data_IF_438673900237
#
_entry.id   IF_438673900237
#
_cell.length_a   1.000
_cell.length_b   1.000
_cell.length_c   1.000
_cell.angle_alpha   90.00
_cell.angle_beta   90.00
_cell.angle_gamma   90.00
#
_symmetry.space_group_name_H-M   'P 1'
#
loop_
_entity.id
_entity.type
_entity.pdbx_description
1 polymer ?
#
# COMPACT_ATOMS: atom_id res chain seq x y z
N UNK A 1 22.97 8.79 -19.52
CA UNK A 1 21.21 8.77 -20.08
C UNK A 1 20.82 8.52 -18.76
N UNK A 2 20.10 9.75 -18.01
CA UNK A 2 19.37 9.77 -17.12
C UNK A 2 17.74 9.39 -17.12
N UNK A 3 17.96 7.99 -16.92
CA UNK A 3 16.22 7.59 -16.37
C UNK A 3 15.64 8.41 -15.15
N UNK A 4 14.51 9.01 -15.99
CA UNK A 4 13.32 9.87 -15.15
C UNK A 4 13.20 8.73 -13.84
N UNK A 5 13.79 8.04 -13.07
CA UNK A 5 13.29 7.76 -11.75
C UNK A 5 12.83 8.84 -11.00
N UNK A 6 11.43 9.74 -11.31
CA UNK A 6 10.50 10.39 -10.74
C UNK A 6 9.37 9.58 -10.29
N UNK A 7 8.72 8.99 -9.61
CA UNK A 7 7.16 8.69 -8.66
C UNK A 7 7.48 7.00 -8.95
N UNK A 8 8.43 6.43 -8.77
CA UNK A 8 7.70 4.90 -8.19
C UNK A 8 8.76 4.80 -7.23
N UNK A 9 8.45 5.16 -5.84
CA UNK A 9 8.50 4.23 -4.89
C UNK A 9 7.19 3.80 -4.30
N UNK A 10 6.37 3.84 -4.96
CA UNK A 10 4.89 3.16 -4.35
C UNK A 10 4.15 2.57 -5.06
N UNK A 11 4.56 1.91 -5.98
CA UNK A 11 3.43 1.05 -7.22
C UNK A 11 3.65 0.08 -7.38
N UNK A 12 3.79 -0.59 -7.52
CA UNK A 12 4.09 -2.26 -8.22
C UNK A 12 2.70 -3.16 -6.86
N UNK A 13 1.72 -3.34 -7.62
CA UNK A 13 0.53 -4.43 -7.56
C UNK A 13 0.19 -5.16 -8.29
N UNK A 14 0.87 -6.50 -7.95
CA UNK A 14 0.46 -8.03 -8.35
C UNK A 14 1.41 -8.95 -8.35
N UNK A 15 0.52 -10.46 -8.52
CA UNK A 15 1.78 -11.43 -7.95
C UNK A 15 2.72 -11.76 -8.87
N UNK A 16 4.01 -12.09 -8.51
CA UNK A 16 5.48 -13.00 -8.66
C UNK A 16 4.92 -14.60 -9.29
N UNK A 17 3.89 -13.97 -10.66
CA UNK A 17 3.77 -15.84 -11.72
C UNK A 17 5.67 -15.62 -12.11
N UNK A 18 5.29 -16.76 -12.43
CA UNK A 18 6.18 -17.58 -13.41
C UNK A 18 6.84 -15.86 -14.12
N UNK A 19 7.97 -16.59 -14.89
CA UNK A 19 9.07 -15.35 -15.76
C UNK A 19 7.96 -14.20 -16.47
N UNK A 20 6.95 -15.42 -17.21
CA UNK A 20 5.59 -14.82 -17.79
C UNK A 20 5.03 -13.52 -17.17
N UNK A 21 4.25 -14.13 -15.62
CA UNK A 21 3.86 -12.72 -15.37
C UNK A 21 4.54 -11.55 -14.67
N UNK A 22 5.92 -11.87 -14.23
CA UNK A 22 7.14 -10.71 -14.65
C UNK A 22 7.05 -9.75 -15.19
N UNK A 23 6.89 -10.44 -16.68
CA UNK A 23 6.65 -9.58 -17.91
C UNK A 23 5.53 -8.76 -17.77
N UNK A 24 4.43 -9.30 -17.77
CA UNK A 24 3.33 -9.06 -17.22
C UNK A 24 3.06 -7.85 -16.97
N UNK A 25 3.96 -7.69 -15.83
CA UNK A 25 4.19 -6.73 -14.78
C UNK A 25 4.65 -5.06 -14.78
N UNK A 26 5.87 -5.64 -15.46
CA UNK A 26 7.08 -4.73 -15.70
C UNK A 26 6.21 -4.34 -17.13
N UNK A 27 5.68 -4.70 -17.97
CA UNK A 27 5.00 -4.00 -19.41
C UNK A 27 3.75 -3.14 -18.52
N UNK A 28 2.93 -3.35 -17.71
CA UNK A 28 1.96 -2.27 -16.86
C UNK A 28 2.49 -1.52 -16.18
N UNK A 29 3.88 -1.29 -15.99
CA UNK A 29 5.03 -0.34 -15.47
C UNK A 29 5.14 0.43 -16.62
N UNK A 30 5.36 -0.09 -17.50
CA UNK A 30 5.82 0.92 -18.76
C UNK A 30 5.04 1.12 -19.38
N UNK A 31 3.81 1.21 -19.37
CA UNK A 31 2.70 1.60 -20.44
C UNK A 31 2.04 2.86 -19.32
N UNK A 32 2.84 2.69 -17.96
CA UNK A 32 2.16 3.83 -17.54
C UNK A 32 3.47 4.96 -17.05
N UNK A 33 4.18 4.84 -17.16
CA UNK A 33 5.41 5.59 -17.45
C UNK A 33 5.46 6.14 -18.64
N UNK A 34 4.64 5.22 -19.59
CA UNK A 34 5.00 6.20 -20.85
C UNK A 34 3.76 7.21 -21.03
N UNK A 35 2.78 6.47 -20.59
CA UNK A 35 1.05 8.06 -20.31
C UNK A 35 1.50 8.77 -19.46
N UNK A 36 2.14 8.81 -18.69
CA UNK A 36 2.84 10.05 -17.45
C UNK A 36 3.91 11.00 -18.77
N UNK A 37 5.07 10.15 -19.38
CA UNK A 37 5.66 10.97 -20.30
C UNK A 37 4.77 11.73 -21.09
N UNK A 38 3.59 11.12 -21.97
CA UNK A 38 2.98 11.92 -22.62
C UNK A 38 2.55 12.88 -22.22
N UNK A 39 1.99 12.69 -21.03
CA UNK A 39 0.69 14.09 -20.50
C UNK A 39 2.10 14.90 -19.88
N UNK A 40 3.70 14.63 -19.34
CA UNK A 40 4.41 15.82 -19.65
C UNK A 40 4.62 16.35 -20.95
N UNK A 41 4.73 15.56 -21.91
CA UNK A 41 5.32 16.23 -23.03
C UNK A 41 4.14 17.18 -23.47
N UNK A 42 2.52 17.12 -23.68
CA UNK A 42 1.71 17.62 -24.06
C UNK A 42 1.25 18.79 -22.96
N UNK A 43 1.50 18.83 -21.63
CA UNK A 43 1.37 19.75 -20.68
C UNK A 43 2.49 19.91 -19.91
N UNK A 44 3.52 20.51 -19.83
CA UNK A 44 4.76 20.44 -18.85
C UNK A 44 4.43 20.93 -17.61
N UNK A 45 2.88 22.25 -17.69
CA UNK A 45 2.56 22.21 -16.37
C UNK A 45 1.75 21.37 -15.44
N UNK A 46 1.99 19.84 -16.10
CA UNK A 46 1.55 18.73 -15.43
C UNK A 46 2.56 17.76 -14.70
N UNK A 47 3.85 18.38 -15.06
CA UNK A 47 5.31 17.64 -14.51
C UNK A 47 5.35 18.47 -13.00
N UNK A 48 5.42 17.60 -12.40
CA UNK A 48 5.74 18.03 -10.49
C UNK A 48 7.06 18.63 -11.16
N UNK A 49 7.42 19.62 -9.73
CA UNK A 49 9.13 20.16 -9.49
C UNK A 49 9.63 18.81 -9.06
N UNK A 50 10.66 18.70 -9.84
CA UNK A 50 11.61 17.93 -9.70
C UNK A 50 11.60 17.24 -8.13
N UNK A 51 11.74 16.62 -7.50
CA UNK A 51 11.48 16.48 -5.43
C UNK A 51 12.94 16.51 -5.55
N UNK A 52 14.02 16.33 -6.24
CA UNK A 52 15.59 16.55 -5.94
C UNK A 52 16.02 17.63 -6.62
N UNK A 53 15.43 18.43 -7.43
CA UNK A 53 15.85 19.45 -7.17
C UNK A 53 16.53 20.29 -6.53
N UNK A 54 15.77 20.57 -5.32
CA UNK A 54 16.06 21.31 -4.22
C UNK A 54 17.10 20.38 -3.44
N UNK A 55 18.23 21.31 -2.86
CA UNK A 55 19.09 20.88 -2.38
C UNK A 55 18.52 20.67 -1.14
N UNK A 56 18.73 18.99 -0.30
CA UNK A 56 18.67 18.49 1.15
C UNK A 56 19.56 19.61 1.70
N UNK A 57 18.49 19.88 2.66
CA UNK A 57 18.87 20.93 3.82
C UNK A 57 19.12 20.31 5.34
N UNK A 58 20.26 20.73 6.28
CA UNK A 58 20.33 20.09 7.57
C UNK A 58 19.88 21.19 8.34
N UNK A 59 19.47 20.83 9.74
CA UNK A 59 19.43 21.31 10.75
C UNK A 59 19.93 21.03 12.22
N UNK A 60 20.36 21.23 12.90
CA UNK A 60 20.52 20.79 14.45
C UNK A 60 19.55 21.16 15.47
N UNK A 61 18.11 21.95 14.93
CA UNK A 61 17.34 21.29 15.81
C UNK A 61 16.83 20.21 16.27
N UNK A 62 15.88 20.11 17.45
CA UNK A 62 15.63 18.67 18.12
C UNK A 62 14.41 18.20 17.42
N UNK A 63 13.61 17.05 16.97
CA UNK A 63 12.95 16.62 16.31
C UNK A 63 11.63 16.57 17.44
N UNK A 64 10.10 16.50 17.03
CA UNK A 64 9.12 16.54 18.20
C UNK A 64 9.65 15.58 19.39
N UNK A 65 8.65 15.83 20.05
CA UNK A 65 8.47 15.02 21.31
C UNK A 65 7.91 13.56 21.01
N UNK A 66 6.96 13.75 19.63
CA UNK A 66 5.99 12.60 19.00
C UNK A 66 7.05 11.90 18.36
N UNK A 67 8.16 12.18 17.98
CA UNK A 67 8.65 11.73 16.45
C UNK A 67 10.05 10.91 17.61
N UNK A 68 10.49 11.65 18.14
CA UNK A 68 11.49 10.60 19.85
C UNK A 68 10.71 9.76 20.77
N UNK A 69 9.49 9.64 21.26
CA UNK A 69 8.88 8.98 21.72
C UNK A 69 8.52 7.28 20.64
N UNK A 70 8.46 7.86 19.13
CA UNK A 70 7.89 6.74 18.60
C UNK A 70 9.04 5.83 17.97
N UNK A 71 9.82 6.19 18.31
CA UNK A 71 11.41 5.37 17.99
C UNK A 71 12.65 5.57 18.88
N UNK A 72 12.97 4.53 19.55
CA UNK A 72 14.11 4.53 20.89
C UNK A 72 14.96 4.90 19.96
N UNK A 73 15.73 4.20 18.80
CA UNK A 73 17.12 4.87 18.27
C UNK A 73 17.48 6.16 18.05
N UNK A 74 16.51 7.02 18.19
CA UNK A 74 17.04 8.11 17.78
C UNK A 74 16.83 8.97 19.51
N UNK A 75 16.84 8.38 20.64
CA UNK A 75 17.42 8.90 21.88
C UNK A 75 18.54 8.83 22.26
N UNK A 76 19.29 8.29 21.73
CA UNK A 76 21.23 7.78 22.04
C UNK A 76 21.31 9.15 20.73
N UNK A 77 22.78 9.47 21.52
CA UNK A 77 23.49 10.54 20.47
C UNK A 77 23.86 10.06 18.79
N UNK A 78 24.10 10.83 17.88
CA UNK A 78 24.84 10.35 16.73
C UNK A 78 25.86 10.16 16.93
N UNK A 79 26.73 9.46 16.25
CA UNK A 79 28.28 9.01 15.79
C UNK A 79 28.72 9.82 15.08
N UNK A 80 29.77 10.17 14.97
CA UNK A 80 30.68 11.06 13.89
C UNK A 80 30.67 10.59 12.43
N UNK A 81 30.38 9.08 12.61
CA UNK A 81 29.88 8.79 10.67
C UNK A 81 28.41 8.97 10.50
N UNK A 82 28.02 9.22 11.97
CA UNK A 82 26.42 9.46 11.34
C UNK A 82 26.25 11.06 10.67
N UNK A 83 26.75 12.04 11.69
CA UNK A 83 26.82 12.88 11.29
C UNK A 83 27.13 13.29 10.21
N UNK A 84 28.71 12.77 9.78
CA UNK A 84 28.81 12.77 8.35
C UNK A 84 27.83 12.49 7.30
N UNK A 85 27.18 11.16 7.59
CA UNK A 85 26.28 10.66 6.46
C UNK A 85 25.17 11.59 6.46
N UNK A 86 24.86 12.22 7.28
CA UNK A 86 23.50 13.05 7.33
C UNK A 86 23.65 14.43 6.25
N UNK A 87 25.29 14.90 6.56
CA UNK A 87 25.82 16.12 6.09
C UNK A 87 26.03 16.12 4.70
N UNK A 88 26.88 14.04 4.09
CA UNK A 88 26.50 14.26 2.93
C UNK A 88 25.81 13.72 2.28
N UNK A 89 24.41 13.69 2.43
CA UNK A 89 23.11 13.40 1.59
C UNK A 89 22.52 14.47 1.57
N UNK A 90 21.97 14.57 0.30
CA UNK A 90 21.78 15.76 -0.66
C UNK A 90 20.94 15.33 -1.48
N UNK A 91 20.55 14.46 -2.04
CA UNK A 91 19.50 14.11 -2.54
C UNK A 91 18.26 13.29 -2.33
N UNK A 92 17.56 13.93 -1.16
CA UNK A 92 16.04 13.76 -0.68
C UNK A 92 15.22 14.85 -0.62
N UNK A 93 14.49 14.21 -1.01
CA UNK A 93 13.03 15.55 -0.96
C UNK A 93 12.84 16.21 0.22
N UNK A 94 13.39 16.13 0.77
CA UNK A 94 13.47 17.21 2.32
C UNK A 94 14.11 18.04 2.82
N UNK A 95 13.39 18.71 3.21
CA UNK A 95 13.49 20.59 3.92
C UNK A 95 13.78 20.03 5.79
N UNK A 96 15.55 19.95 6.06
CA UNK A 96 15.62 20.14 7.74
C UNK A 96 15.81 18.73 8.22
N UNK A 97 17.08 17.94 7.48
CA UNK A 97 17.23 17.16 7.96
C UNK A 97 17.83 16.87 9.54
N UNK A 98 17.21 16.28 9.95
CA UNK A 98 17.89 16.32 11.82
C UNK A 98 18.81 15.76 11.97
N UNK A 99 20.15 15.94 11.69
CA UNK A 99 21.71 15.43 11.21
C UNK A 99 22.04 15.06 12.59
N UNK A 100 21.63 15.35 14.09
CA UNK A 100 22.01 15.18 15.12
C UNK A 100 21.22 13.45 15.26
N UNK A 101 20.39 13.28 14.74
CA UNK A 101 19.27 12.37 14.54
C UNK A 101 19.37 11.24 13.43
N UNK A 102 20.54 11.21 12.70
CA UNK A 102 20.81 10.00 11.97
C UNK A 102 21.49 9.13 12.71
N UNK A 103 20.92 7.61 12.45
CA UNK A 103 21.01 6.79 12.84
C UNK A 103 22.17 5.24 11.99
N UNK A 104 22.65 4.94 11.85
CA UNK A 104 23.00 3.59 11.49
C UNK A 104 22.57 2.84 12.43
N UNK A 105 21.73 1.80 11.83
CA UNK A 105 20.90 0.52 13.16
C UNK A 105 21.14 -0.87 12.01
N UNK A 106 21.04 -1.68 13.21
CA UNK A 106 21.40 -3.20 12.80
C UNK A 106 19.92 -3.80 12.68
N UNK A 107 19.80 -4.51 11.33
CA UNK A 107 18.39 -5.38 11.79
C UNK A 107 18.63 -6.63 12.12
N UNK A 108 17.54 -7.77 12.30
CA UNK A 108 18.11 -8.89 13.57
C UNK A 108 18.57 -9.88 12.16
N UNK A 109 18.57 -9.76 10.97
CA UNK A 109 19.03 -10.42 10.15
C UNK A 109 21.15 -10.01 9.24
N UNK A 110 21.31 -8.70 10.97
CA UNK A 110 22.72 -8.28 10.72
C UNK A 110 23.07 -7.35 9.63
N UNK A 111 21.98 -6.75 8.73
CA UNK A 111 21.95 -5.63 7.99
C UNK A 111 22.36 -4.38 8.28
N UNK A 112 23.13 -3.56 8.27
CA UNK A 112 22.79 -2.13 8.57
C UNK A 112 22.09 -1.33 7.60
N UNK A 113 21.27 -0.16 7.95
CA UNK A 113 20.66 0.74 7.49
C UNK A 113 20.66 1.72 8.49
N UNK A 114 20.67 2.95 7.51
CA UNK A 114 20.90 4.52 7.50
C UNK A 114 19.16 4.47 7.79
N UNK A 115 19.21 5.40 9.13
CA UNK A 115 17.81 5.90 8.75
C UNK A 115 17.79 7.29 9.40
N UNK A 116 16.84 8.66 8.70
CA UNK A 116 17.43 9.79 8.77
C UNK A 116 16.00 10.64 8.95
N UNK A 117 15.82 11.21 10.15
CA UNK A 117 14.44 12.20 10.21
C UNK A 117 14.69 13.41 9.48
N UNK A 118 13.39 13.62 8.55
CA UNK A 118 13.77 15.04 8.44
C UNK A 118 12.24 16.02 8.93
N UNK A 119 12.20 17.28 9.03
CA UNK A 119 11.56 18.55 9.38
C UNK A 119 10.33 18.28 8.40
N UNK A 120 10.80 18.22 7.08
CA UNK A 120 9.84 18.40 6.40
C UNK A 120 10.17 17.42 5.09
N UNK A 121 9.59 16.22 5.09
CA UNK A 121 10.10 15.21 4.70
C UNK A 121 8.90 14.58 3.05
N UNK A 122 8.19 15.79 2.89
CA UNK A 122 6.80 15.41 1.69
C UNK A 122 6.37 16.83 1.35
N UNK A 123 6.86 17.59 0.45
CA UNK A 123 6.07 18.35 -0.33
C UNK A 123 5.49 18.26 -1.51
N UNK A 124 4.52 16.82 -1.78
CA UNK A 124 3.33 16.85 -2.71
C UNK A 124 2.62 17.63 -2.81
N UNK A 125 2.40 18.38 -4.14
CA UNK A 125 1.68 19.03 -4.09
C UNK A 125 0.16 18.36 -5.52
N UNK A 126 -0.69 18.04 -5.01
CA UNK A 126 -1.57 17.47 -6.31
C UNK A 126 -1.74 18.56 -7.53
N UNK A 127 -1.89 17.65 -8.16
CA UNK A 127 -2.08 17.99 -9.56
C UNK A 127 -3.19 18.66 -9.94
N UNK A 128 -3.57 19.31 -11.14
CA UNK A 128 -4.73 19.90 -11.55
C UNK A 128 -5.49 18.68 -12.39
N UNK A 129 -6.66 18.83 -12.14
CA UNK A 129 -7.60 17.54 -12.13
C UNK A 129 -7.38 17.11 -14.11
N UNK A 130 -7.26 18.29 -14.80
CA UNK A 130 -6.91 18.38 -16.09
C UNK A 130 -5.63 17.57 -16.57
N UNK A 131 -4.80 17.20 -15.27
CA UNK A 131 -3.12 16.37 -15.80
C UNK A 131 -3.80 14.84 -15.19
N UNK A 132 -4.45 14.65 -14.09
CA UNK A 132 -5.04 13.11 -13.92
C UNK A 132 -5.89 12.84 -14.81
N UNK A 133 -6.84 13.59 -15.98
CA UNK A 133 -7.73 13.42 -17.07
C UNK A 133 -6.75 13.28 -17.99
N UNK A 134 -6.21 13.33 -17.92
CA UNK A 134 -5.16 13.30 -19.25
C UNK A 134 -4.42 12.33 -19.33
N UNK A 135 -4.02 11.97 -18.01
CA UNK A 135 -3.29 10.74 -17.67
C UNK A 135 -3.88 10.00 -18.17
N UNK A 136 -5.28 9.40 -17.42
CA UNK A 136 -6.46 8.30 -17.94
C UNK A 136 -7.06 8.38 -19.56
N UNK A 137 -6.84 9.67 -19.61
CA UNK A 137 -6.79 9.39 -21.58
C UNK A 137 -5.66 8.77 -22.20
N UNK A 138 -4.20 9.45 -22.11
CA UNK A 138 -3.20 8.60 -22.75
C UNK A 138 -3.48 6.64 -22.41
N UNK A 139 -3.39 6.42 -20.72
CA UNK A 139 -3.85 5.19 -20.58
C UNK A 139 -4.40 4.39 -21.11
N UNK A 140 -5.81 5.05 -21.52
CA UNK A 140 -6.84 4.07 -21.82
C UNK A 140 -6.70 3.94 -23.83
N UNK A 141 -5.93 4.88 -24.24
CA UNK A 141 -5.32 4.71 -25.48
C UNK A 141 -4.36 3.71 -25.75
N UNK A 142 -3.25 3.50 -24.54
CA UNK A 142 -2.23 2.58 -24.82
C UNK A 142 -2.55 0.97 -24.29
N UNK A 143 -4.07 0.65 -23.78
CA UNK A 143 -4.61 0.00 -23.04
C UNK A 143 -5.42 -0.63 -24.51
N UNK A 144 -5.49 -0.06 -25.44
CA UNK A 144 -6.11 -0.54 -26.58
C UNK A 144 -5.76 -1.61 -27.48
N UNK A 145 -6.60 -2.80 -27.89
CA UNK A 145 -5.51 -3.83 -28.13
C UNK A 145 -5.37 -5.30 -26.98
N UNK A 146 -5.54 -4.68 -25.72
CA UNK A 146 -5.17 -5.48 -24.66
C UNK A 146 -6.55 -6.51 -24.37
N UNK A 147 -6.25 -7.62 -23.87
CA UNK A 147 -7.28 -8.40 -23.21
C UNK A 147 -8.18 -7.53 -22.28
N UNK A 148 -9.08 -7.91 -21.74
CA UNK A 148 -9.87 -7.62 -20.97
C UNK A 148 -9.22 -7.62 -19.27
N UNK A 149 -8.90 -8.60 -18.91
CA UNK A 149 -8.06 -8.86 -17.93
C UNK A 149 -6.58 -7.73 -17.65
N UNK A 150 -6.03 -8.10 -18.63
CA UNK A 150 -4.60 -7.08 -18.42
C UNK A 150 -5.22 -5.57 -18.45
N UNK A 151 -6.29 -4.97 -19.30
CA UNK A 151 -7.28 -3.61 -19.28
C UNK A 151 -7.25 -3.53 -17.64
N UNK A 152 -8.35 -4.44 -16.90
CA UNK A 152 -8.50 -4.15 -15.74
C UNK A 152 -7.89 -4.19 -14.78
N UNK A 153 -6.49 -5.00 -14.78
CA UNK A 153 -5.19 -5.11 -13.48
C UNK A 153 -4.36 -3.48 -13.91
N UNK A 154 -4.07 -3.22 -14.94
CA UNK A 154 -3.67 -1.92 -15.56
C UNK A 154 -4.92 -1.18 -14.96
N UNK A 155 -6.04 -0.58 -15.22
CA UNK A 155 -6.36 0.90 -14.90
C UNK A 155 -6.68 0.69 -13.10
N UNK A 156 -6.41 -0.77 -12.72
CA UNK A 156 -6.81 -0.63 -11.08
C UNK A 156 -4.95 -0.06 -10.40
N UNK A 157 -4.07 0.07 -11.14
CA UNK A 157 -2.76 0.26 -10.99
C UNK A 157 -2.74 1.64 -10.90
N UNK A 158 -3.28 1.99 -12.22
CA UNK A 158 -3.76 3.31 -12.63
C UNK A 158 -4.36 4.71 -11.45
N UNK A 159 -5.42 3.89 -11.19
CA UNK A 159 -6.43 4.51 -9.96
C UNK A 159 -5.69 4.63 -8.92
N UNK A 160 -4.66 3.57 -8.32
CA UNK A 160 -3.78 3.77 -7.02
C UNK A 160 -2.94 4.87 -7.31
N UNK A 161 -1.71 4.81 -8.42
CA UNK A 161 -1.12 5.96 -8.77
C UNK A 161 -1.83 7.55 -8.65
N UNK A 162 -3.20 7.26 -9.58
CA UNK A 162 -3.57 8.33 -9.09
C UNK A 162 -4.06 9.04 -7.61
N UNK A 163 -4.55 8.30 -7.20
CA UNK A 163 -4.58 8.67 -5.90
C UNK A 163 -3.50 8.91 -4.87
N UNK A 164 -2.40 8.33 -4.76
CA UNK A 164 -1.29 8.42 -4.14
C UNK A 164 -0.51 9.70 -4.44
N UNK A 165 -0.24 9.71 -6.05
CA UNK A 165 0.77 10.07 -6.66
C UNK A 165 0.30 11.55 -7.35
N UNK A 166 -1.21 11.98 -7.54
CA UNK A 166 -1.67 13.42 -8.51
C UNK A 166 -2.58 13.85 -8.10
N UNK A 167 -3.25 12.92 -7.02
CA UNK A 167 -4.83 13.75 -6.67
C UNK A 167 -4.62 13.95 -5.32
N UNK A 168 -3.69 13.46 -4.67
CA UNK A 168 -4.09 13.35 -3.44
C UNK A 168 -4.11 14.40 -2.34
N UNK A 169 -4.66 14.68 -0.98
CA UNK A 169 -4.47 15.81 -0.67
C UNK A 169 -2.82 16.64 -0.82
N UNK A 170 -2.89 17.67 -0.28
CA UNK A 170 -1.72 18.57 -0.48
C UNK A 170 -1.11 18.03 0.98
N UNK A 171 -0.04 18.08 1.36
CA UNK A 171 0.33 17.56 2.26
C UNK A 171 1.32 18.17 2.86
N UNK A 172 1.00 19.56 3.67
CA UNK A 172 1.62 20.34 4.13
C UNK A 172 3.14 19.59 4.61
N UNK A 173 4.20 20.62 4.93
CA UNK A 173 5.52 20.11 5.22
C UNK A 173 5.64 18.99 7.09
N UNK A 174 5.88 17.98 7.01
CA UNK A 174 5.29 17.05 8.14
C UNK A 174 7.00 16.35 8.36
N UNK A 175 6.96 16.06 9.50
CA UNK A 175 8.18 15.01 10.13
C UNK A 175 7.97 13.81 9.15
N UNK A 176 8.99 13.09 8.46
CA UNK A 176 8.98 12.10 8.62
C UNK A 176 10.26 11.15 8.09
N UNK A 177 10.41 9.89 8.18
CA UNK A 177 11.41 9.22 7.89
C UNK A 177 12.12 8.45 6.88
N UNK A 178 13.14 8.49 6.40
CA UNK A 178 14.21 8.15 4.93
C UNK A 178 15.00 6.71 6.12
N UNK A 179 14.76 5.73 4.93
CA UNK A 179 15.62 4.55 5.29
C UNK A 179 16.57 3.87 4.28
N UNK A 180 17.54 3.49 4.39
CA UNK A 180 18.50 3.32 3.31
C UNK A 180 19.00 2.10 3.81
N UNK A 181 19.42 1.25 3.01
CA UNK A 181 20.36 -0.27 3.21
C UNK A 181 22.27 1.27 3.32
N UNK A 182 22.60 0.20 4.39
CA UNK A 182 24.23 0.96 4.48
C UNK A 182 25.05 -0.31 4.49
N UNK A 183 25.93 0.37 3.60
CA UNK A 183 27.56 -0.77 3.49
C UNK A 183 28.85 -0.88 4.38
N UNK A 184 28.39 0.48 4.77
CA UNK A 184 29.99 1.41 5.40
C UNK A 184 30.24 1.58 4.94
N UNK A 185 30.17 2.13 3.12
CA UNK A 185 30.65 2.93 2.08
C UNK A 185 29.73 4.14 1.25
N UNK A 186 28.51 3.62 1.85
CA UNK A 186 27.37 4.72 1.30
C UNK A 186 25.87 4.56 1.53
N UNK A 187 25.24 5.05 1.26
CA UNK A 187 23.56 4.74 1.37
C UNK A 187 23.74 3.67 0.26
N UNK A 188 23.04 2.60 -0.04
CA UNK A 188 22.21 1.73 -1.03
C UNK A 188 21.17 1.88 -1.22
N UNK A 189 20.15 1.20 -1.81
CA UNK A 189 18.82 0.91 -2.06
C UNK A 189 18.16 1.61 -0.69
N UNK A 190 17.41 2.63 -0.76
CA UNK A 190 16.36 3.00 0.11
C UNK A 190 15.27 4.05 -0.34
N UNK A 191 15.15 4.66 0.45
CA UNK A 191 13.50 5.68 -0.09
C UNK A 191 12.95 6.15 1.34
N UNK A 192 11.65 6.96 1.36
CA UNK A 192 11.14 7.15 2.89
C UNK A 192 10.39 8.42 2.46
N UNK A 193 10.39 8.93 3.88
CA UNK A 193 9.44 10.11 3.99
C UNK A 193 8.32 9.52 3.80
N UNK A 194 8.16 8.67 4.92
CA UNK A 194 6.51 8.60 5.70
C UNK A 194 6.38 9.83 6.63
N UNK A 195 5.18 10.15 6.52
CA UNK A 195 4.89 10.49 7.91
C UNK A 195 4.46 9.62 9.05
N UNK A 196 4.72 11.13 10.36
CA UNK A 196 4.61 10.15 11.64
C UNK A 196 3.60 8.81 12.24
N UNK A 197 2.29 9.42 11.22
CA UNK A 197 1.06 8.95 11.26
C UNK A 197 1.23 7.68 10.48
N UNK A 198 1.90 7.24 9.52
CA UNK A 198 1.93 6.04 8.67
C UNK A 198 3.25 4.81 8.86
N UNK A 199 3.92 5.67 9.66
CA UNK A 199 4.56 4.64 10.42
C UNK A 199 4.26 4.01 11.62
N UNK A 200 3.86 4.79 12.93
CA UNK A 200 3.07 4.39 13.88
C UNK A 200 2.01 3.47 13.86
N UNK A 201 0.90 3.52 12.87
CA UNK A 201 -0.41 2.92 11.92
C UNK A 201 0.31 1.84 11.23
N UNK A 202 1.32 1.79 10.37
CA UNK A 202 1.72 0.81 8.96
C UNK A 202 2.88 0.21 8.73
N UNK A 203 4.03 0.86 9.96
CA UNK A 203 5.25 0.83 9.70
C UNK A 203 6.06 1.56 8.41
N UNK A 204 7.19 1.67 7.88
CA UNK A 204 7.50 2.30 6.63
C UNK A 204 8.53 0.76 6.20
N UNK A 205 8.16 -0.19 4.63
CA UNK A 205 8.76 -1.00 4.45
C UNK A 205 9.29 -0.24 3.05
N UNK A 206 9.98 -1.45 2.57
CA UNK A 206 10.71 -1.30 1.24
C UNK A 206 11.43 -2.50 0.60
N UNK A 207 11.04 -2.97 -0.64
CA UNK A 207 11.91 -4.25 -0.95
C UNK A 207 12.93 -3.83 -2.40
N UNK A 208 13.96 -5.12 -2.67
CA UNK A 208 14.80 -4.62 -3.35
C UNK A 208 14.87 -6.55 -3.85
N UNK A 209 15.27 -6.16 -5.35
CA UNK A 209 15.31 -7.39 -6.21
C UNK A 209 14.04 -7.70 -6.46
N UNK A 210 13.88 -9.08 -6.55
CA UNK A 210 12.79 -9.19 -7.72
C UNK A 210 13.28 -10.53 -8.88
N UNK A 211 12.22 -11.40 -9.11
CA UNK A 211 12.18 -11.73 -10.38
C UNK A 211 12.89 -14.04 -10.31
N UNK A 212 14.00 -14.05 -10.47
CA UNK A 212 14.58 -15.62 -10.29
C UNK A 212 14.92 -15.48 -8.80
N UNK A 213 15.11 -14.86 -7.69
CA UNK A 213 15.58 -14.58 -6.62
C UNK A 213 14.62 -14.01 -5.17
N UNK A 214 14.69 -14.53 -4.08
CA UNK A 214 14.24 -13.41 -2.98
C UNK A 214 14.26 -12.15 -3.24
N UNK A 215 13.12 -11.55 -2.95
CA UNK A 215 13.36 -10.48 -2.24
C UNK A 215 13.98 -9.58 -1.25
N UNK A 216 14.57 -9.10 -0.93
CA UNK A 216 14.99 -8.64 0.57
C UNK A 216 14.09 -7.41 0.91
N UNK A 217 13.01 -7.85 2.22
CA UNK A 217 12.56 -6.45 2.26
C UNK A 217 13.10 -6.13 3.60
N UNK A 218 13.05 -4.94 3.53
CA UNK A 218 13.36 -3.98 5.36
C UNK A 218 12.03 -3.37 5.66
N UNK A 219 12.18 -2.77 6.73
CA UNK A 219 11.49 -1.46 7.16
C UNK A 219 11.61 -1.15 8.48
N UNK A 220 10.98 0.13 8.86
CA UNK A 220 10.89 0.68 10.15
C UNK A 220 9.99 0.58 11.01
N UNK A 221 9.96 0.11 12.36
CA UNK A 221 9.02 0.01 12.68
C UNK A 221 8.88 0.31 14.54
N UNK A 222 7.71 1.17 15.06
CA UNK A 222 7.54 2.04 16.28
C UNK A 222 8.46 0.92 17.51
N UNK A 223 8.71 2.08 18.49
CA UNK A 223 9.19 0.89 19.47
C UNK A 223 8.15 0.33 20.21
N UNK A 224 8.61 -0.24 21.25
CA UNK A 224 8.04 -1.35 21.91
C UNK A 224 7.34 -2.71 21.09
N UNK A 225 7.70 -2.73 19.62
CA UNK A 225 7.56 -3.98 18.77
C UNK A 225 8.71 -4.98 18.81
N UNK A 226 9.02 -6.04 19.12
CA UNK A 226 9.73 -6.95 19.19
C UNK A 226 9.99 -7.94 18.26
N UNK A 227 8.62 -8.56 17.52
CA UNK A 227 9.27 -9.38 16.72
C UNK A 227 7.14 -8.62 15.58
N UNK A 228 7.38 -9.15 14.33
CA UNK A 228 6.49 -9.01 13.55
C UNK A 228 5.88 -10.52 12.94
N UNK A 229 5.05 -11.12 13.05
CA UNK A 229 4.06 -12.10 12.13
C UNK A 229 3.67 -11.69 11.14
N UNK A 230 4.39 -12.00 10.09
CA UNK A 230 3.74 -11.66 8.93
C UNK A 230 2.89 -13.01 8.17
N UNK A 231 2.01 -12.94 7.38
CA UNK A 231 1.00 -13.61 6.39
C UNK A 231 0.86 -13.03 5.29
N UNK A 232 1.78 -13.39 4.12
CA UNK A 232 1.51 -13.88 2.47
C UNK A 232 0.71 -14.45 2.00
N UNK A 233 -0.67 -14.29 1.66
CA UNK A 233 -1.64 -15.21 1.29
C UNK A 233 -1.24 -15.77 -0.20
N UNK A 234 -1.53 -17.40 -0.26
CA UNK A 234 -1.72 -17.70 -1.62
C UNK A 234 -2.12 -16.45 -2.59
N UNK A 235 -1.31 -16.70 -3.64
CA UNK A 235 -2.04 -15.86 -4.70
C UNK A 235 -1.94 -17.20 -5.95
N UNK A 236 -2.47 -16.87 -7.03
CA UNK A 236 -2.66 -17.98 -8.29
C UNK A 236 -0.78 -18.44 -8.84
N UNK A 237 -0.21 -17.75 -7.86
CA UNK A 237 1.71 -18.00 -8.82
C UNK A 237 2.28 -18.22 -7.54
N UNK A 238 1.90 -17.69 -6.49
CA UNK A 238 3.03 -18.07 -5.49
C UNK A 238 1.87 -18.68 -4.00
N UNK A 239 2.46 -19.67 -3.40
CA UNK A 239 2.29 -20.21 -2.16
C UNK A 239 1.84 -19.37 -1.06
N UNK A 240 1.13 -19.53 0.15
CA UNK A 240 1.37 -18.84 1.22
C UNK A 240 2.20 -18.91 2.30
N UNK A 241 2.88 -17.98 2.78
CA UNK A 241 4.18 -17.45 3.38
C UNK A 241 4.17 -17.32 4.69
N UNK A 242 3.88 -17.92 5.62
CA UNK A 242 4.19 -17.39 7.27
C UNK A 242 5.38 -17.17 7.72
N UNK A 243 6.06 -16.19 8.19
CA UNK A 243 6.97 -16.05 8.98
C UNK A 243 6.65 -15.20 10.23
N UNK A 244 7.53 -15.36 11.26
CA UNK A 244 7.85 -14.43 12.19
C UNK A 244 9.84 -13.69 12.00
N UNK A 245 9.27 -12.54 12.12
CA UNK A 245 10.98 -11.72 11.63
C UNK A 245 10.68 -10.93 13.14
N UNK A 246 12.50 -10.95 13.72
CA UNK A 246 12.37 -10.45 15.12
C UNK A 246 12.78 -8.91 14.68
N UNK A 247 12.83 -7.79 15.17
CA UNK A 247 12.39 -6.69 15.05
C UNK A 247 13.83 -6.54 15.86
N UNK A 248 15.26 -5.38 15.56
CA UNK A 248 15.77 -5.05 16.19
C UNK A 248 15.98 -3.56 15.83
N UNK A 249 16.32 -2.47 17.12
CA UNK A 249 16.95 -0.85 16.96
C UNK A 249 15.66 -0.28 15.92
N UNK A 250 14.28 -0.61 16.08
CA UNK A 250 13.44 -0.34 14.80
C UNK A 250 12.94 -0.80 13.90
N UNK A 251 14.11 -1.35 13.61
CA UNK A 251 14.32 -1.84 12.09
C UNK A 251 14.12 -3.36 12.08
N UNK A 252 13.79 -4.04 10.81
CA UNK A 252 13.31 -5.27 10.41
C UNK A 252 13.91 -5.67 8.49
N UNK A 253 14.30 -6.68 8.83
CA UNK A 253 14.85 -7.43 7.35
C UNK A 253 15.00 -8.46 7.13
N UNK A 254 14.07 -8.71 5.94
CA UNK A 254 13.95 -10.42 5.56
C UNK A 254 13.61 -10.58 4.29
N UNK A 255 13.96 -12.29 4.14
CA UNK A 255 14.08 -12.11 2.71
C UNK A 255 12.80 -13.43 2.19
N UNK A 256 11.95 -12.62 1.16
CA UNK A 256 10.60 -13.55 0.44
C UNK A 256 10.74 -14.01 -0.42
N UNK A 257 10.69 -15.07 -0.97
CA UNK A 257 10.12 -16.35 -2.23
C UNK A 257 9.30 -15.22 -2.90
N UNK A 258 8.96 -13.29 -3.45
CA UNK A 258 8.14 -12.65 -3.84
C UNK A 258 9.11 -12.15 -4.45
N UNK A 259 8.32 -11.15 -6.06
CA UNK A 259 8.86 -10.05 -6.46
C UNK A 259 8.68 -8.76 -5.50
N UNK A 260 9.63 -7.67 -5.44
CA UNK A 260 9.89 -7.15 -5.05
C UNK A 260 8.19 -6.12 -4.82
N UNK A 261 7.65 -6.15 -5.39
CA UNK A 261 6.11 -5.87 -5.36
C UNK A 261 5.82 -6.37 -4.41
N UNK A 262 5.27 -8.25 -4.43
CA UNK A 262 4.34 -8.80 -4.18
C UNK A 262 5.30 -8.98 -2.63
N UNK A 263 6.24 -8.52 -2.17
CA UNK A 263 6.53 -8.23 -1.13
C UNK A 263 6.35 -7.10 -0.01
N UNK A 264 6.00 -5.94 -0.86
CA UNK A 264 5.78 -5.27 -0.47
C UNK A 264 3.42 -4.44 -0.30
N UNK A 265 3.16 -5.59 -1.25
CA UNK A 265 1.35 -6.06 -1.42
C UNK A 265 1.04 -6.49 -0.30
N UNK A 266 0.82 -5.86 1.08
CA UNK A 266 0.14 -5.83 2.48
C UNK A 266 -0.36 -6.97 2.51
N UNK A 267 0.89 -7.47 3.98
CA UNK A 267 1.09 -8.94 4.12
C UNK A 267 0.27 -8.29 5.50
N UNK A 268 -0.88 -9.75 5.90
CA UNK A 268 -0.83 -9.30 7.18
C UNK A 268 0.02 -9.08 8.31
N UNK A 269 0.14 -7.89 8.82
CA UNK A 269 1.32 -8.37 9.98
C UNK A 269 0.47 -7.93 10.98
N UNK A 270 1.54 -8.80 11.65
CA UNK A 270 1.13 -8.56 13.71
C UNK A 270 2.12 -8.13 14.21
N UNK A 271 2.26 -6.99 14.70
CA UNK A 271 3.42 -6.53 15.67
C UNK A 271 3.19 -6.85 17.21
N UNK A 272 4.28 -8.02 17.78
CA UNK A 272 4.13 -8.27 19.18
C UNK A 272 5.28 -7.99 19.81
N UNK A 273 5.27 -7.65 21.09
CA UNK A 273 5.74 -7.09 22.21
C UNK A 273 6.95 -8.11 22.68
N UNK A 274 7.75 -7.86 23.40
CA UNK A 274 8.88 -8.91 23.80
C UNK A 274 7.73 -9.60 25.06
N UNK A 275 6.84 -10.12 25.56
CA UNK A 275 6.78 -10.98 26.04
C UNK A 275 5.29 -11.76 25.14
N UNK A 276 5.29 -11.27 23.78
CA UNK A 276 4.54 -12.33 22.94
C UNK A 276 3.14 -11.37 22.97
N UNK A 277 3.09 -10.09 23.63
CA UNK A 277 1.46 -9.75 23.66
C UNK A 277 1.34 -8.53 22.21
N UNK A 278 -0.02 -8.70 21.64
CA UNK A 278 -0.13 -7.89 20.48
C UNK A 278 -0.15 -6.59 20.41
N UNK A 279 0.81 -5.72 20.16
CA UNK A 279 0.82 -4.34 20.04
C UNK A 279 0.00 -3.74 19.00
N UNK A 280 0.13 -4.59 17.78
CA UNK A 280 -0.80 -3.83 16.97
C UNK A 280 -1.30 -5.07 15.77
N UNK A 281 -1.89 -5.17 15.35
CA UNK A 281 -2.36 -6.08 13.59
C UNK A 281 -2.88 -4.66 12.71
N UNK A 282 -1.67 -5.18 11.60
CA UNK A 282 -1.46 -4.03 10.39
C UNK A 282 -2.76 -4.84 9.48
N UNK A 283 -3.70 -4.79 9.12
CA UNK A 283 -4.74 -5.47 8.13
C UNK A 283 -4.05 -5.37 6.83
N UNK A 284 -4.15 -5.60 5.61
CA UNK A 284 -4.02 -5.01 4.62
C UNK A 284 -5.24 -4.05 4.42
N UNK A 285 -4.93 -2.66 3.60
CA UNK A 285 -6.24 -2.01 3.29
C UNK A 285 -7.24 -3.17 2.54
N UNK A 286 -8.10 -3.47 3.02
CA UNK A 286 -9.52 -4.44 2.71
C UNK A 286 -10.17 -2.92 2.25
N UNK A 287 -10.16 -3.06 0.79
CA UNK A 287 -11.29 -2.07 -0.08
C UNK A 287 -11.97 -2.04 0.02
N UNK A 288 -12.61 -1.32 1.19
CA UNK A 288 -14.28 -1.12 1.42
C UNK A 288 -15.07 -0.39 0.49
N UNK A 289 -16.00 -0.62 0.35
CA UNK A 289 -17.14 -0.18 -0.68
C UNK A 289 -17.58 1.29 0.01
N UNK A 290 -17.13 2.20 -0.88
CA UNK A 290 -17.54 3.46 -0.87
C UNK A 290 -18.62 4.07 -1.22
N UNK A 291 -20.04 4.24 -0.40
CA UNK A 291 -21.37 4.78 -1.38
C UNK A 291 -21.24 6.08 -2.09
N UNK A 292 -19.88 6.18 -2.79
CA UNK A 292 -19.58 7.74 -3.43
C UNK A 292 -19.77 7.54 -5.03
N UNK A 293 -19.04 5.84 -5.47
CA UNK A 293 -19.03 6.37 -6.70
C UNK A 293 -19.72 4.21 -7.07
N UNK A 294 -20.07 4.23 -8.31
CA UNK A 294 -21.58 3.59 -8.35
C UNK A 294 -20.36 2.30 -9.48
N UNK A 295 -18.85 2.31 -8.98
CA UNK A 295 -17.57 1.90 -9.97
C UNK A 295 -16.90 0.69 -9.21
N UNK A 296 -16.78 0.79 -8.23
CA UNK A 296 -15.76 0.38 -6.98
C UNK A 296 -16.24 -0.59 -5.93
N UNK A 297 -16.46 -1.90 -5.98
CA UNK A 297 -16.66 -2.93 -5.05
C UNK A 297 -15.25 -3.65 -5.42
N UNK A 298 -14.13 -3.89 -3.93
CA UNK A 298 -13.47 -5.59 -4.24
C UNK A 298 -14.46 -5.81 -2.91
N UNK A 299 -14.61 -7.39 -2.56
CA UNK A 299 -15.10 -7.52 -1.21
C UNK A 299 -13.71 -8.81 -1.08
N UNK A 300 -13.14 -8.47 0.28
CA UNK A 300 -12.19 -9.95 0.66
C UNK A 300 -12.58 -10.14 2.07
N UNK A 301 -13.15 -11.18 2.26
CA UNK A 301 -13.69 -11.61 3.39
C UNK A 301 -12.49 -12.47 4.20
N UNK A 302 -11.71 -12.54 5.34
CA UNK A 302 -10.16 -13.61 5.87
C UNK A 302 -11.33 -14.33 7.01
N UNK A 303 -10.60 -15.07 6.98
CA UNK A 303 -10.57 -16.33 7.81
C UNK A 303 -11.96 -17.86 7.78
N UNK A 304 -11.89 -18.66 7.50
CA UNK A 304 -12.87 -19.81 7.62
C UNK A 304 -13.91 -19.73 6.73
N UNK A 305 -14.18 -21.23 6.45
CA UNK A 305 -15.25 -21.68 5.11
C UNK A 305 -15.69 -21.22 3.93
N UNK A 306 -14.91 -21.79 2.71
CA UNK A 306 -15.51 -21.91 1.05
C UNK A 306 -15.72 -19.88 0.62
N UNK A 307 -13.71 -19.90 0.04
CA UNK A 307 -14.16 -19.23 -1.19
C UNK A 307 -13.99 -17.82 -0.90
N UNK A 308 -12.58 -16.79 -1.14
CA UNK A 308 -12.77 -15.48 -1.25
C UNK A 308 -13.57 -14.90 -2.73
N UNK A 309 -14.87 -14.37 -2.20
CA UNK A 309 -15.64 -13.91 -3.27
C UNK A 309 -15.62 -12.54 -4.36
N UNK A 310 -14.63 -12.86 -4.90
CA UNK A 310 -14.72 -11.72 -6.46
C UNK A 310 -15.51 -11.68 -7.05
N UNK A 311 -16.81 -10.60 -6.19
CA UNK A 311 -17.80 -9.79 -7.14
C UNK A 311 -17.63 -8.40 -8.07
N UNK A 312 -16.97 -9.78 -9.01
CA UNK A 312 -16.37 -8.18 -10.25
C UNK A 312 -17.50 -7.53 -11.18
N UNK A 313 -18.56 -7.70 -11.26
CA UNK A 313 -19.59 -7.76 -12.25
C UNK A 313 -20.94 -7.23 -11.19
N UNK A 314 -21.34 -6.40 -10.28
CA UNK A 314 -22.52 -6.57 -9.61
C UNK A 314 -23.13 -4.92 -9.90
N UNK A 315 -24.44 -6.17 -10.96
CA UNK A 315 -25.55 -5.10 -10.98
C UNK A 315 -26.83 -4.72 -10.01
N UNK A 316 -26.78 -3.82 -9.60
CA UNK A 316 -27.30 -3.03 -8.91
C UNK A 316 -28.97 -3.14 -9.04
N UNK A 317 -29.76 -3.76 -8.10
CA UNK A 317 -31.51 -3.91 -8.73
C UNK A 317 -32.10 -3.00 -8.09
N UNK A 318 -31.62 -2.14 -6.67
CA UNK A 318 -31.85 -1.60 -6.20
C UNK A 318 -31.01 -0.79 -4.98
N UNK A 319 -31.29 0.26 -4.62
CA UNK A 319 -30.20 0.80 -4.08
C UNK A 319 -30.50 2.06 -3.02
N UNK A 320 -30.77 2.12 -1.74
CA UNK A 320 -31.33 2.76 -0.85
C UNK A 320 -29.72 3.21 0.13
N UNK A 321 -29.08 4.22 -0.17
CA UNK A 321 -28.16 4.47 0.67
C UNK A 321 -28.48 4.93 2.35
N UNK A 322 -29.80 4.49 3.00
CA UNK A 322 -30.27 4.95 4.46
C UNK A 322 -30.55 3.57 4.89
N UNK A 323 -30.88 2.48 4.51
CA UNK A 323 -31.00 1.09 4.66
C UNK A 323 -30.65 -0.15 4.30
N UNK A 324 -30.49 -0.16 2.81
CA UNK A 324 -29.96 -1.16 2.23
C UNK A 324 -29.56 -0.86 0.62
N UNK A 325 -28.36 -2.02 0.03
CA UNK A 325 -28.80 -2.52 -1.41
C UNK A 325 -28.61 -3.86 -1.54
N UNK A 326 -29.06 -4.03 -3.24
CA UNK A 326 -29.57 -5.06 -3.30
C UNK A 326 -28.71 -4.79 -4.85
N UNK A 327 -27.95 -6.35 -5.52
CA UNK A 327 -27.29 -6.58 -6.23
C UNK A 327 -27.00 -7.71 -6.80
N UNK A 328 -26.99 -8.23 -7.94
CA UNK A 328 -26.45 -9.52 -8.64
C UNK A 328 -25.51 -9.58 -9.37
N UNK A 329 -24.65 -10.58 -9.14
CA UNK A 329 -23.68 -10.61 -10.41
C UNK A 329 -22.95 -11.91 -10.32
N UNK A 330 -21.45 -11.83 -11.02
CA UNK A 330 -20.59 -13.56 -10.95
C UNK A 330 -19.79 -13.49 -10.01
N UNK A 331 -19.71 -14.27 -9.11
CA UNK A 331 -18.53 -14.31 -8.50
C UNK A 331 -17.80 -15.27 -8.73
N UNK A 332 -16.57 -15.13 -8.87
CA UNK A 332 -15.44 -15.82 -9.36
C UNK A 332 -14.63 -16.55 -8.07
N UNK A 333 -15.12 -17.98 -7.93
CA UNK A 333 -14.54 -18.88 -7.18
C UNK A 333 -13.06 -19.50 -7.31
N UNK A 334 -13.23 -20.27 -6.28
CA UNK A 334 -11.60 -21.10 -6.46
C UNK A 334 -11.24 -22.11 -7.46
N UNK A 335 -10.51 -22.70 -8.19
CA UNK A 335 -10.29 -23.44 -9.51
C UNK A 335 -11.44 -22.41 -10.81
N UNK A 336 -11.51 -21.24 -10.86
CA UNK A 336 -11.93 -20.52 -11.45
C UNK A 336 -13.40 -20.63 -11.80
N UNK A 337 -13.90 -21.23 -10.86
CA UNK A 337 -15.53 -21.99 -11.06
C UNK A 337 -16.21 -20.46 -10.76
N UNK A 338 -17.04 -20.15 -11.75
CA UNK A 338 -17.77 -19.01 -11.84
C UNK A 338 -19.54 -19.36 -11.25
N UNK A 339 -19.66 -18.10 -10.65
CA UNK A 339 -21.03 -18.85 -10.32
C UNK A 339 -21.88 -17.37 -10.32
N UNK A 340 -23.30 -17.68 -9.96
CA UNK A 340 -23.87 -16.59 -10.15
C UNK A 340 -24.21 -16.01 -8.85
N UNK A 341 -24.21 -15.00 -8.05
CA UNK A 341 -24.16 -14.02 -6.77
C UNK A 341 -24.96 -13.05 -6.87
N UNK A 342 -25.82 -13.02 -5.80
CA UNK A 342 -26.55 -12.05 -4.78
C UNK A 342 -26.07 -11.13 -3.88
N UNK A 343 -25.58 -9.77 -4.01
CA UNK A 343 -25.07 -9.10 -2.70
C UNK A 343 -26.78 -8.42 -1.87
N UNK A 344 -26.59 -8.26 -0.64
CA UNK A 344 -27.29 -7.03 -0.06
C UNK A 344 -26.40 -7.10 1.23
N UNK A 345 -26.13 -5.34 0.47
CA UNK A 345 -25.65 -4.24 1.83
C UNK A 345 -26.78 -3.92 2.80
N UNK A 346 -26.68 -3.63 3.86
CA UNK A 346 -27.32 -3.36 5.15
C UNK A 346 -26.68 -3.04 6.16
N UNK A 347 -27.32 -2.13 7.19
CA UNK A 347 -26.60 -1.84 8.41
C UNK A 347 -25.78 -0.38 7.82
N UNK A 348 -26.18 0.76 7.45
CA UNK A 348 -25.61 2.03 6.90
C UNK A 348 -24.78 2.67 8.33
N UNK A 349 -23.79 2.85 8.02
CA UNK A 349 -22.47 3.44 9.09
C UNK A 349 -21.82 4.84 8.43
N UNK A 350 -22.32 5.61 8.91
CA UNK A 350 -21.55 7.49 9.01
C UNK A 350 -20.65 6.98 9.84
N UNK A 351 -19.50 7.51 9.25
CA UNK A 351 -17.97 7.45 9.81
C UNK A 351 -17.93 8.96 9.76
N UNK A 352 -17.10 9.59 10.35
CA UNK A 352 -16.32 10.93 10.20
C UNK A 352 -15.25 10.78 9.95
N UNK A 353 -14.26 10.68 8.94
CA UNK A 353 -13.18 10.87 8.97
C UNK A 353 -12.54 12.09 9.96
N UNK A 354 -11.08 12.52 10.12
CA UNK A 354 -10.13 13.12 10.70
C UNK A 354 -10.24 14.15 10.05
N UNK A 355 -10.86 14.49 9.13
CA UNK A 355 -11.04 16.14 8.45
C UNK A 355 -12.32 16.47 8.23
N UNK A 356 -13.15 15.93 9.35
CA UNK A 356 -14.80 16.04 9.51
C UNK A 356 -15.61 15.43 8.07
N UNK A 357 -15.18 15.01 6.72
CA UNK A 357 -15.71 14.38 5.95
C UNK A 357 -16.61 13.36 6.24
N UNK A 358 -18.11 13.24 6.45
CA UNK A 358 -18.50 12.10 6.71
C UNK A 358 -18.72 11.35 5.64
N UNK A 359 -18.24 10.11 6.15
CA UNK A 359 -18.29 8.92 4.60
C UNK A 359 -19.84 7.98 4.77
N UNK A 360 -20.38 7.42 3.82
CA UNK A 360 -21.79 6.95 4.16
C UNK A 360 -20.92 5.29 4.29
N UNK A 361 -21.55 3.92 4.73
CA UNK A 361 -20.71 3.11 4.06
C UNK A 361 -21.69 1.58 4.76
N UNK A 362 -21.52 0.19 4.34
CA UNK A 362 -22.75 -0.41 5.23
C UNK A 362 -21.74 -1.52 5.74
N UNK A 363 -22.07 -1.71 6.88
CA UNK A 363 -21.67 -2.77 8.50
C UNK A 363 -21.70 -4.00 7.83
N UNK A 364 -22.82 -4.58 7.13
CA UNK A 364 -23.18 -5.89 6.90
C UNK A 364 -22.98 -6.17 5.22
N UNK A 365 -22.74 -6.87 4.83
CA UNK A 365 -23.05 -7.66 3.62
C UNK A 365 -23.28 -9.09 3.86
N UNK A 366 -24.28 -9.63 3.17
CA UNK A 366 -24.73 -10.89 2.62
C UNK A 366 -24.93 -11.43 1.68
N UNK A 367 -24.17 -12.17 1.08
CA UNK A 367 -23.57 -12.04 -0.03
C UNK A 367 -24.15 -13.85 -0.70
N UNK A 368 -25.20 -14.17 -1.30
CA UNK A 368 -25.56 -15.58 -2.04
C UNK A 368 -25.21 -15.87 -3.06
N UNK A 369 -24.48 -17.42 -3.34
CA UNK A 369 -24.16 -17.62 -4.29
C UNK A 369 -24.63 -19.16 -4.35
N UNK A 370 -25.23 -19.36 -6.11
CA UNK A 370 -25.80 -20.30 -7.01
C UNK A 370 -24.59 -21.25 -6.85
N UNK A 371 -24.50 -22.59 -6.59
CA UNK A 371 -23.82 -23.32 -7.17
C UNK A 371 -24.33 -24.54 -7.86
N UNK A 372 -24.69 -24.74 -9.15
CA UNK A 372 -24.56 -25.71 -10.17
C UNK A 372 -24.54 -27.05 -9.52
N UNK A 373 -25.16 -28.25 -10.15
CA UNK A 373 -25.11 -29.45 -9.99
C UNK A 373 -23.34 -30.03 -10.74
N UNK A 374 -22.88 -30.94 -10.24
CA UNK A 374 -21.67 -31.16 -10.30
C UNK A 374 -20.00 -29.91 -10.12
N UNK A 375 -20.78 -29.06 -9.54
CA UNK A 375 -19.80 -27.89 -9.57
C UNK A 375 -17.93 -28.40 -9.30
N UNK A 376 -17.06 -28.29 -9.51
CA UNK A 376 -15.93 -28.65 -9.09
C UNK A 376 -15.45 -28.29 -8.22
N UNK A 377 -16.00 -27.66 -6.72
CA UNK A 377 -15.60 -27.57 -5.57
C UNK A 377 -16.62 -28.17 -4.60
N UNK A 378 -17.46 -29.36 -5.40
CA UNK A 378 -17.54 -30.17 -4.62
C UNK A 378 -18.76 -29.61 -3.48
N UNK A 379 -19.26 -28.62 -3.62
CA UNK A 379 -20.70 -27.87 -2.94
C UNK A 379 -21.59 -28.63 -3.42
N UNK A 380 -22.43 -28.88 -2.16
CA UNK A 380 -24.19 -29.05 -2.43
C UNK A 380 -24.60 -27.98 -2.97
N UNK A 381 -25.37 -28.31 -4.59
CA UNK A 381 -26.06 -27.67 -5.37
C UNK A 381 -27.54 -27.03 -4.64
N UNK A 382 -27.30 -25.48 -4.79
CA UNK A 382 -28.02 -24.40 -4.37
C UNK A 382 -28.04 -23.31 -3.95
N UNK A 383 -28.67 -22.36 -3.73
CA UNK A 383 -28.15 -21.17 -3.19
C UNK A 383 -27.42 -20.95 -1.74
N UNK A 384 -25.81 -20.95 -1.61
CA UNK A 384 -25.70 -20.68 0.27
C UNK A 384 -25.07 -19.20 0.06
N UNK A 385 -25.43 -18.65 1.49
CA UNK A 385 -25.29 -17.53 1.97
C UNK A 385 -24.45 -17.53 2.92
N UNK A 386 -23.64 -16.37 2.57
CA UNK A 386 -22.42 -15.72 3.94
C UNK A 386 -22.82 -14.51 4.21
N UNK A 387 -22.68 -14.22 5.46
CA UNK A 387 -22.31 -12.86 6.23
C UNK A 387 -21.46 -12.59 6.64
N UNK A 388 -20.84 -11.21 5.93
CA UNK A 388 -19.48 -10.29 6.29
C UNK A 388 -20.18 -9.04 7.11
N UNK A 389 -19.52 -9.02 8.12
CA UNK A 389 -18.87 -7.63 8.57
C UNK A 389 -18.07 -7.00 7.52
N UNK A 390 -18.41 -5.58 8.12
CA UNK A 390 -17.52 -4.46 6.95
C UNK A 390 -16.97 -3.79 7.94
N UNK A 391 -15.41 -4.02 8.38
CA UNK A 391 -15.38 -3.04 9.60
C UNK A 391 -14.49 -1.66 8.81
N UNK A 392 -14.68 -0.49 9.35
CA UNK A 392 -14.60 0.79 8.74
C UNK A 392 -12.74 0.60 8.75
N UNK A 393 -12.32 1.01 8.11
CA UNK A 393 -10.75 0.85 8.06
C UNK A 393 -10.25 2.17 9.04
N UNK A 394 -10.54 3.37 9.12
CA UNK A 394 -10.29 4.67 10.47
C UNK A 394 -11.47 5.27 10.50
N UNK A 395 -11.97 6.02 11.87
CA UNK A 395 -13.06 6.83 11.95
C UNK A 395 -13.78 6.80 13.12
N UNK A 396 -14.55 7.65 13.53
CA UNK A 396 -15.56 7.51 14.40
C UNK A 396 -16.81 6.91 13.88
N UNK A 397 -17.10 5.72 13.92
CA UNK A 397 -18.37 5.52 13.16
C UNK A 397 -19.71 4.72 14.06
N UNK A 398 -20.44 5.45 13.41
CA UNK A 398 -21.71 5.71 14.36
C UNK A 398 -22.73 5.02 13.32
N UNK A 399 -23.74 4.11 13.89
CA UNK A 399 -24.69 3.76 13.24
C UNK A 399 -25.90 4.87 12.67
N UNK A 400 -25.71 5.12 10.94
CA UNK A 400 -26.67 5.67 10.94
C UNK A 400 -28.02 6.03 11.13
N UNK A 401 -28.67 6.57 11.54
CA UNK A 401 -29.96 6.32 12.03
C UNK A 401 -31.00 6.72 10.77
#
# INVERSE_FOLDING_TARGET
MRRLIAAVAFLCLLPAGTAAAAGVQQERIDLLNRAIKQVYAGAPSCKPPDPFAQRTTTTDADPSADLLNTFAIFRRPATAEELALATKERRLPAGGLYRRYARIVMSASGRRQLVLPAQNARSYQPRPQRCVDSLRRHMAALLRGHDAAFKRGTSRVLEQVIRDEWAGEAQGPTEGIFLFTYDGHGTGGGGGGADLNTLRTKGMFFSFGGGARPSLVTGLIPDGVASIELLYPATADSAEVKRTVAVRDNVVSYEVRRSGIDALVEPQMTWLAADGSVVRVVNPVTYVAGCGVAGQLEFKPSRCAAGSLNLSKVQWQWWDSAHAATGTGEALLRKGYRARAKIVLSRPLSCTTENGVILRYFSRARVSVLYRSGNTLGERPGWRSYVVKVEASDGLCELSP
#
